data_IF_365483053346
#
_entry.id   IF_365483053346
#
_cell.length_a   1.000
_cell.length_b   1.000
_cell.length_c   1.000
_cell.angle_alpha   90.00
_cell.angle_beta   90.00
_cell.angle_gamma   90.00
#
_symmetry.space_group_name_H-M   'P 1'
#
loop_
_entity.id
_entity.type
_entity.pdbx_description
1 polymer ?
#
# COMPACT_ATOMS: atom_id res chain seq x y z
N UNK A 1 -27.92 -83.36 -14.69
CA UNK A 1 -28.06 -82.98 -13.37
C UNK A 1 -26.87 -81.79 -13.24
N UNK A 2 -27.46 -80.26 -13.55
CA UNK A 2 -26.97 -79.10 -13.11
C UNK A 2 -26.95 -78.49 -12.01
N UNK A 3 -25.56 -78.44 -11.01
CA UNK A 3 -25.67 -77.56 -9.96
C UNK A 3 -25.34 -76.34 -10.54
N UNK A 4 -26.26 -75.52 -9.95
CA UNK A 4 -26.35 -74.15 -9.80
C UNK A 4 -25.35 -74.04 -9.14
N UNK A 5 -24.73 -72.53 -9.02
CA UNK A 5 -23.27 -71.91 -8.32
C UNK A 5 -24.42 -71.14 -7.45
N UNK A 6 -24.31 -71.72 -6.06
CA UNK A 6 -24.60 -70.79 -4.77
C UNK A 6 -24.18 -69.56 -4.54
N UNK A 7 -24.33 -68.42 -5.23
CA UNK A 7 -23.91 -67.41 -4.82
C UNK A 7 -24.02 -66.81 -3.22
N UNK A 8 -23.28 -67.17 -2.29
CA UNK A 8 -23.38 -66.15 -1.14
C UNK A 8 -23.13 -64.80 -1.37
N UNK A 9 -24.90 -64.42 -1.04
CA UNK A 9 -24.68 -62.97 -0.37
C UNK A 9 -24.17 -62.41 0.44
N UNK A 10 -23.04 -61.41 0.40
CA UNK A 10 -22.20 -60.81 1.23
C UNK A 10 -23.49 -60.13 2.82
N UNK A 11 -23.54 -60.28 3.64
CA UNK A 11 -23.88 -59.71 5.11
C UNK A 11 -24.06 -58.15 4.78
N UNK A 12 -25.11 -57.42 4.35
CA UNK A 12 -25.58 -56.19 4.09
C UNK A 12 -24.71 -55.52 5.68
N UNK A 13 -24.09 -54.73 5.59
CA UNK A 13 -23.00 -53.66 6.25
C UNK A 13 -24.66 -52.87 6.92
N UNK A 14 -25.01 -52.95 8.18
CA UNK A 14 -25.67 -51.61 8.22
C UNK A 14 -25.37 -50.36 7.55
N UNK A 15 -26.91 -49.59 7.61
CA UNK A 15 -26.28 -48.43 7.02
C UNK A 15 -25.70 -47.48 8.04
N UNK A 16 -25.65 -47.37 9.32
CA UNK A 16 -25.37 -46.67 10.08
C UNK A 16 -23.57 -46.79 10.47
N UNK A 17 -23.45 -48.40 10.10
CA UNK A 17 -22.12 -48.62 10.23
C UNK A 17 -20.91 -47.83 9.10
N UNK A 18 -21.56 -47.60 8.06
CA UNK A 18 -21.65 -47.56 7.00
C UNK A 18 -20.90 -45.47 7.02
N UNK A 19 -22.07 -45.10 7.51
CA UNK A 19 -22.44 -43.71 7.98
C UNK A 19 -21.59 -43.22 8.83
N UNK A 20 -21.43 -44.35 10.12
CA UNK A 20 -20.11 -43.53 11.01
C UNK A 20 -18.86 -43.91 10.95
N UNK A 21 -18.80 -44.91 10.12
CA UNK A 21 -17.01 -45.19 9.38
C UNK A 21 -16.98 -43.77 8.66
N UNK A 22 -17.68 -43.61 7.31
CA UNK A 22 -17.65 -42.15 6.62
C UNK A 22 -17.35 -40.92 7.48
N UNK A 23 -17.77 -40.74 8.26
CA UNK A 23 -17.93 -40.07 9.58
C UNK A 23 -16.35 -39.49 9.85
N UNK A 24 -16.21 -40.69 10.49
CA UNK A 24 -14.60 -41.21 10.89
C UNK A 24 -13.71 -40.60 10.48
N UNK A 25 -13.97 -40.91 9.12
CA UNK A 25 -12.80 -40.71 7.83
C UNK A 25 -12.77 -39.07 7.20
N UNK A 26 -14.03 -38.92 7.48
CA UNK A 26 -14.36 -37.48 7.07
C UNK A 26 -13.36 -36.46 8.11
N UNK A 27 -13.71 -37.00 9.48
CA UNK A 27 -12.89 -36.07 10.75
C UNK A 27 -11.94 -35.93 10.75
N UNK A 28 -11.30 -37.26 10.45
CA UNK A 28 -10.25 -37.39 10.53
C UNK A 28 -9.14 -37.07 9.19
N UNK A 29 -9.62 -36.84 8.58
CA UNK A 29 -9.37 -35.49 7.36
C UNK A 29 -9.35 -34.30 7.75
N UNK A 30 -10.02 -33.86 8.02
CA UNK A 30 -10.68 -32.73 8.44
C UNK A 30 -9.73 -32.36 9.53
N UNK A 31 -9.74 -33.02 10.65
CA UNK A 31 -8.56 -32.96 11.51
C UNK A 31 -6.62 -32.94 10.89
N UNK A 32 -6.81 -33.67 10.36
CA UNK A 32 -5.46 -33.63 9.58
C UNK A 32 -5.28 -32.62 8.47
N UNK A 33 -6.10 -31.72 7.71
CA UNK A 33 -5.66 -30.70 7.03
C UNK A 33 -6.11 -29.37 7.75
N UNK A 34 -6.41 -29.61 8.73
CA UNK A 34 -7.08 -28.17 9.67
C UNK A 34 -5.63 -28.19 10.49
N UNK A 35 -4.69 -28.97 11.04
CA UNK A 35 -3.58 -29.34 11.64
C UNK A 35 -2.31 -28.70 10.80
N UNK A 36 -2.57 -29.46 9.54
CA UNK A 36 -1.33 -28.95 8.67
C UNK A 36 -1.67 -27.59 8.36
N UNK A 37 -2.51 -26.94 7.98
CA UNK A 37 -2.53 -25.84 7.48
C UNK A 37 -2.45 -24.68 8.58
N UNK A 38 -2.73 -25.23 9.98
CA UNK A 38 -2.25 -24.29 10.90
C UNK A 38 -0.67 -24.10 11.40
N UNK A 39 -0.07 -25.56 11.08
CA UNK A 39 1.28 -25.80 11.03
C UNK A 39 2.13 -24.61 10.31
N UNK A 40 1.32 -24.72 8.75
CA UNK A 40 2.24 -24.08 7.63
C UNK A 40 1.70 -22.34 8.53
N UNK A 41 0.70 -21.85 8.66
CA UNK A 41 0.54 -20.47 8.59
C UNK A 41 1.50 -20.12 10.15
N UNK A 42 1.36 -20.97 11.26
CA UNK A 42 2.50 -20.65 12.56
C UNK A 42 3.75 -20.61 11.72
N UNK A 43 4.07 -21.34 10.88
CA UNK A 43 5.43 -22.00 10.58
C UNK A 43 5.84 -20.32 9.75
N UNK A 44 4.73 -19.74 8.73
CA UNK A 44 5.21 -19.31 7.73
C UNK A 44 5.26 -17.60 8.27
N UNK A 45 4.21 -17.38 9.32
CA UNK A 45 3.52 -16.10 9.64
C UNK A 45 5.00 -15.35 10.29
N UNK A 46 5.41 -15.23 11.03
CA UNK A 46 6.85 -14.80 11.27
C UNK A 46 7.67 -14.22 10.17
N UNK A 47 7.97 -15.39 8.82
CA UNK A 47 8.71 -14.97 7.79
C UNK A 47 8.14 -13.64 6.93
N UNK A 48 6.96 -13.87 6.94
CA UNK A 48 5.61 -13.03 6.02
C UNK A 48 6.19 -11.81 6.81
N UNK A 49 5.67 -11.67 8.00
CA UNK A 49 5.98 -10.45 8.64
C UNK A 49 6.90 -9.80 8.60
N UNK A 50 8.14 -10.53 9.11
CA UNK A 50 9.19 -9.76 8.35
C UNK A 50 9.58 -9.12 7.23
N UNK A 51 9.25 -10.16 6.13
CA UNK A 51 8.78 -9.64 4.49
C UNK A 51 8.42 -8.13 4.45
N UNK A 52 7.10 -8.32 5.39
CA UNK A 52 6.21 -7.42 4.53
C UNK A 52 7.05 -5.97 5.78
N UNK A 53 7.64 -6.10 6.69
CA UNK A 53 8.53 -4.63 7.09
C UNK A 53 9.42 -4.13 6.68
N UNK A 54 10.30 -5.39 5.86
CA UNK A 54 11.46 -4.93 4.90
C UNK A 54 10.62 -3.87 3.73
N UNK A 55 9.54 -5.06 2.97
CA UNK A 55 9.77 -4.37 2.01
C UNK A 55 8.41 -2.75 2.17
N UNK A 56 8.06 -2.60 2.96
CA UNK A 56 7.90 -1.21 3.35
C UNK A 56 8.76 -0.31 4.07
N UNK A 57 9.92 -0.43 4.71
CA UNK A 57 11.37 0.11 4.81
C UNK A 57 11.74 0.36 3.82
N UNK A 58 11.36 -0.73 2.72
CA UNK A 58 11.95 -0.36 0.99
C UNK A 58 11.68 1.19 0.56
N UNK A 59 9.95 1.12 0.48
CA UNK A 59 9.77 1.86 0.10
C UNK A 59 9.54 2.76 0.50
N UNK A 60 9.69 3.22 1.86
CA UNK A 60 10.36 4.51 2.58
C UNK A 60 11.18 4.69 2.32
N UNK A 61 12.22 4.12 2.08
CA UNK A 61 13.47 4.42 1.88
C UNK A 61 13.83 5.12 -0.02
N UNK A 62 12.92 4.69 -0.96
CA UNK A 62 12.84 5.32 -2.11
C UNK A 62 12.09 6.74 -2.05
N UNK A 63 11.87 6.98 -0.85
CA UNK A 63 10.89 8.57 -1.21
C UNK A 63 12.07 9.07 0.07
N UNK A 64 12.32 8.60 0.95
CA UNK A 64 13.25 9.17 1.71
C UNK A 64 14.31 8.69 2.18
N UNK A 65 15.63 9.62 1.73
CA UNK A 65 17.20 8.63 1.85
C UNK A 65 17.39 8.48 3.65
N UNK A 66 17.94 6.98 3.87
CA UNK A 66 18.22 6.82 5.36
C UNK A 66 19.27 8.35 6.03
N UNK A 67 19.96 9.00 5.37
CA UNK A 67 20.49 10.01 5.61
C UNK A 67 19.60 11.41 6.38
N UNK A 68 17.79 11.38 6.14
CA UNK A 68 17.54 12.39 7.00
C UNK A 68 16.62 12.27 7.73
N UNK A 69 17.51 10.62 8.89
CA UNK A 69 16.77 10.30 10.06
C UNK A 69 17.05 9.50 10.88
N UNK A 70 17.43 9.46 12.14
CA UNK A 70 18.04 8.18 12.87
C UNK A 70 17.04 7.46 13.50
N UNK A 71 15.60 7.48 13.77
CA UNK A 71 14.67 7.02 14.58
C UNK A 71 14.35 5.66 14.04
N UNK A 72 13.40 4.68 14.65
CA UNK A 72 12.80 3.67 13.97
C UNK A 72 11.57 3.89 13.45
N UNK A 73 11.42 4.61 11.71
CA UNK A 73 10.64 4.83 11.45
C UNK A 73 9.06 3.61 11.49
N UNK A 74 9.25 2.51 11.50
CA UNK A 74 8.26 1.64 12.22
C UNK A 74 7.10 2.06 13.55
N UNK A 75 8.29 1.85 14.78
CA UNK A 75 7.80 2.22 15.70
C UNK A 75 7.26 3.51 15.76
N UNK A 76 7.90 4.50 15.56
CA UNK A 76 7.66 5.78 15.15
C UNK A 76 6.21 6.51 14.50
N UNK A 77 5.06 5.37 14.57
CA UNK A 77 4.11 5.79 12.83
C UNK A 77 2.53 6.03 14.03
N UNK A 78 2.25 6.59 12.99
CA UNK A 78 0.20 7.61 13.70
C UNK A 78 -0.53 6.49 12.83
N UNK A 79 -1.57 5.91 13.03
CA UNK A 79 -2.53 5.41 11.82
C UNK A 79 -3.66 6.86 11.59
N UNK A 80 -3.42 7.18 10.72
CA UNK A 80 -4.86 8.15 10.17
C UNK A 80 -6.19 7.94 9.29
N UNK A 81 -7.13 7.97 10.36
CA UNK A 81 -8.66 7.66 9.74
C UNK A 81 -8.79 7.68 8.63
N UNK A 82 -9.50 7.33 7.75
CA UNK A 82 -10.22 7.58 5.94
C UNK A 82 -10.25 9.22 6.05
N UNK A 83 -9.19 9.88 4.95
CA UNK A 83 -9.57 11.14 5.13
C UNK A 83 -9.30 11.48 3.56
N UNK A 84 -10.53 12.57 3.20
CA UNK A 84 -10.36 12.82 1.81
C UNK A 84 -9.70 13.73 1.45
N UNK A 85 -8.82 14.69 2.29
CA UNK A 85 -8.03 15.36 1.28
C UNK A 85 -6.96 14.60 0.78
N UNK A 86 -6.28 13.13 1.75
CA UNK A 86 -5.09 12.32 0.97
C UNK A 86 -5.81 11.38 0.61
N UNK A 87 -7.00 11.31 -0.08
CA UNK A 87 -7.93 10.58 -0.93
C UNK A 87 -7.82 9.16 -0.62
N UNK A 88 -8.04 8.70 0.67
CA UNK A 88 -7.78 7.67 1.64
C UNK A 88 -9.20 7.08 1.87
N UNK A 89 -9.92 6.04 1.47
CA UNK A 89 -11.42 5.45 1.95
C UNK A 89 -10.84 4.22 3.44
N UNK A 90 -10.00 4.13 3.48
CA UNK A 90 -9.43 2.92 4.52
C UNK A 90 -8.32 3.85 5.18
N UNK A 91 -8.07 3.05 6.92
CA UNK A 91 -7.05 3.89 7.60
C UNK A 91 -5.76 3.34 6.54
N UNK A 92 -4.81 4.46 7.19
CA UNK A 92 -3.38 4.31 6.79
C UNK A 92 -2.42 4.61 7.88
N UNK A 93 -1.18 4.53 7.42
CA UNK A 93 0.07 4.61 8.22
C UNK A 93 0.55 5.58 7.85
N UNK A 94 0.84 6.96 8.54
CA UNK A 94 1.95 7.90 9.06
C UNK A 94 2.90 7.66 9.78
N UNK A 95 4.32 7.86 9.00
CA UNK A 95 5.55 7.73 9.79
C UNK A 95 6.15 8.89 9.80
N UNK A 96 6.90 9.04 11.01
CA UNK A 96 7.93 10.11 11.67
C UNK A 96 9.35 10.10 11.28
N UNK A 97 9.55 10.87 10.78
CA UNK A 97 11.12 10.87 10.36
C UNK A 97 11.80 12.06 11.29
N UNK A 98 12.23 11.58 12.28
CA UNK A 98 13.42 12.50 13.55
C UNK A 98 14.87 12.09 13.33
N UNK A 99 15.51 13.65 13.60
CA UNK A 99 17.14 13.70 13.35
C UNK A 99 17.51 14.00 14.42
N UNK A 100 18.29 13.45 15.45
CA UNK A 100 18.23 13.67 16.72
C UNK A 100 17.30 14.24 17.91
N UNK A 101 16.48 13.46 17.56
CA UNK A 101 15.05 13.34 18.29
C UNK A 101 13.92 14.67 18.01
N UNK A 102 14.58 15.60 16.71
CA UNK A 102 13.98 16.44 16.47
C UNK A 102 13.21 16.35 15.14
N UNK A 103 11.91 17.06 14.75
CA UNK A 103 11.40 16.33 13.60
C UNK A 103 11.95 16.66 12.58
N UNK A 104 11.95 15.77 11.06
CA UNK A 104 12.55 16.22 10.00
C UNK A 104 11.84 15.61 8.72
N UNK A 105 11.07 14.81 8.75
CA UNK A 105 9.75 14.49 7.76
C UNK A 105 8.93 13.92 7.86
N UNK A 106 7.97 13.99 7.56
CA UNK A 106 6.59 12.86 7.32
C UNK A 106 6.40 12.45 5.88
N UNK A 107 6.52 10.93 6.33
CA UNK A 107 5.69 10.16 5.47
C UNK A 107 4.99 9.53 5.22
N UNK A 108 3.70 9.99 3.95
CA UNK A 108 2.31 10.10 3.97
C UNK A 108 1.96 9.11 3.09
N UNK A 109 0.65 7.64 2.90
CA UNK A 109 0.16 7.66 2.20
C UNK A 109 -1.19 7.74 1.80
N UNK A 110 -1.38 8.55 0.14
CA UNK A 110 -2.23 9.32 -0.01
C UNK A 110 -2.57 8.51 -1.00
N UNK A 111 -3.96 9.01 -1.99
CA UNK A 111 -4.40 8.32 -3.25
C UNK A 111 -5.15 9.78 -3.91
N UNK A 112 -4.92 9.14 -5.78
CA UNK A 112 -5.55 9.71 -6.45
C UNK A 112 -6.62 8.72 -6.39
N UNK A 113 -8.08 9.14 -6.77
CA UNK A 113 -9.09 8.28 -6.82
C UNK A 113 -9.73 8.85 -8.60
N UNK A 114 -8.96 9.66 -8.98
CA UNK A 114 -9.31 10.08 -10.15
C UNK A 114 -8.74 9.67 -11.20
N UNK A 115 -7.57 8.31 -11.19
CA UNK A 115 -6.81 8.17 -12.36
C UNK A 115 -7.55 7.66 -13.47
N UNK A 116 -6.69 7.39 -14.74
CA UNK A 116 -7.20 7.02 -15.56
C UNK A 116 -8.43 5.47 -16.21
N UNK A 117 -7.23 4.45 -14.95
CA UNK A 117 -8.13 3.20 -14.95
C UNK A 117 -8.43 3.02 -13.77
N UNK A 118 -8.76 3.96 -12.58
CA UNK A 118 -8.72 3.80 -11.14
C UNK A 118 -8.02 4.59 -10.53
N UNK A 119 -8.04 4.10 -9.23
CA UNK A 119 -7.46 4.75 -8.14
C UNK A 119 -5.83 4.57 -8.26
N UNK A 120 -4.99 5.77 -8.03
CA UNK A 120 -3.63 5.86 -7.89
C UNK A 120 -3.25 5.59 -6.28
N UNK A 121 -2.56 4.55 -5.82
CA UNK A 121 -1.60 5.11 -4.62
C UNK A 121 -0.16 5.33 -4.88
N UNK A 122 0.14 6.32 -3.58
CA UNK A 122 0.98 7.52 -3.72
C UNK A 122 1.43 7.25 -2.28
N UNK A 123 2.91 7.22 -1.82
CA UNK A 123 3.48 7.78 -1.21
C UNK A 123 4.71 8.78 -1.10
N UNK A 124 4.10 9.81 -0.24
CA UNK A 124 4.89 11.54 -0.22
C UNK A 124 5.96 11.23 1.12
N UNK A 125 6.91 11.81 1.09
CA UNK A 125 7.71 12.45 1.90
C UNK A 125 7.70 14.26 1.74
N UNK A 126 7.36 14.58 3.18
CA UNK A 126 7.26 15.87 3.19
C UNK A 126 8.51 16.42 4.36
N UNK A 127 9.19 17.05 4.10
CA UNK A 127 10.38 18.19 5.06
C UNK A 127 8.91 18.16 6.18
N UNK A 128 10.00 18.86 7.29
CA UNK A 128 9.41 19.74 8.51
C UNK A 128 9.56 21.45 8.07
N UNK A 129 10.36 21.72 6.97
CA UNK A 129 9.68 22.85 6.53
C UNK A 129 8.70 23.10 5.38
N UNK A 130 7.40 22.30 5.33
CA UNK A 130 6.57 21.60 4.05
C UNK A 130 6.61 21.67 2.82
N UNK A 131 8.57 21.30 2.26
CA UNK A 131 8.51 20.66 1.18
C UNK A 131 8.80 19.26 0.50
N UNK A 132 8.07 18.88 -0.38
CA UNK A 132 7.82 17.45 -1.36
C UNK A 132 9.00 17.53 -1.50
N UNK A 133 9.85 16.26 -0.59
CA UNK A 133 11.01 15.90 -1.00
C UNK A 133 10.94 14.49 -1.50
N UNK A 134 9.63 13.60 -1.91
CA UNK A 134 9.72 13.06 -3.35
C UNK A 134 8.24 12.31 -2.90
N UNK A 135 7.77 11.69 -4.29
CA UNK A 135 6.72 11.72 -4.58
C UNK A 135 6.94 9.92 -5.14
N UNK A 136 6.21 9.32 -4.50
CA UNK A 136 6.24 7.70 -5.38
C UNK A 136 4.93 7.16 -5.99
N UNK A 137 4.60 6.50 -6.92
CA UNK A 137 3.26 5.35 -7.13
C UNK A 137 3.87 4.50 -6.35
N UNK A 138 3.01 3.67 -5.45
CA UNK A 138 3.19 2.91 -4.88
C UNK A 138 1.93 1.42 -5.18
N UNK A 139 0.96 1.51 -6.65
CA UNK A 139 0.04 1.29 -6.89
C UNK A 139 -0.75 1.75 -7.92
N UNK A 140 -0.94 1.60 -9.35
CA UNK A 140 -1.42 1.64 -10.14
C UNK A 140 -2.35 0.57 -10.89
N UNK A 141 -3.33 0.84 -12.04
CA UNK A 141 -3.76 0.42 -13.09
C UNK A 141 -3.92 0.33 -14.28
N UNK A 142 -3.11 1.91 -14.33
CA UNK A 142 -3.05 2.60 -15.76
C UNK A 142 -2.61 1.97 -17.27
N UNK A 143 -2.89 2.72 -18.34
CA UNK A 143 -2.69 1.63 -19.83
C UNK A 143 -1.28 1.41 -19.71
N UNK A 144 -0.56 0.31 -19.92
CA UNK A 144 0.44 0.05 -20.04
C UNK A 144 0.87 0.67 -21.32
N UNK A 145 2.39 1.30 -21.53
CA UNK A 145 2.93 2.32 -22.48
C UNK A 145 2.28 4.42 -22.30
N UNK A 146 0.97 4.02 -21.67
CA UNK A 146 0.52 5.40 -21.59
C UNK A 146 0.49 6.24 -20.48
N UNK A 147 -0.28 5.46 -19.62
CA UNK A 147 -0.36 6.50 -18.30
C UNK A 147 0.50 5.91 -17.70
N UNK A 148 1.00 4.62 -17.02
CA UNK A 148 1.82 3.79 -16.59
C UNK A 148 3.31 4.26 -16.43
N UNK A 149 3.63 5.85 -17.40
CA UNK A 149 5.00 6.60 -16.87
C UNK A 149 5.02 7.55 -15.68
N UNK A 150 4.08 7.22 -15.07
CA UNK A 150 3.73 8.13 -13.22
C UNK A 150 4.70 6.92 -12.63
N UNK A 151 4.74 5.88 -12.79
CA UNK A 151 5.33 5.08 -12.14
C UNK A 151 7.09 4.88 -12.89
N UNK A 152 8.21 5.42 -12.15
CA UNK A 152 9.54 5.14 -12.76
C UNK A 152 10.24 4.13 -13.31
N UNK A 153 9.54 2.89 -12.97
CA UNK A 153 10.14 1.64 -13.45
C UNK A 153 9.38 1.60 -15.39
N UNK A 154 8.49 2.10 -14.74
CA UNK A 154 7.68 1.92 -16.46
C UNK A 154 8.03 3.30 -17.46
N UNK A 155 8.43 4.26 -16.86
CA UNK A 155 8.93 5.48 -17.65
C UNK A 155 9.59 5.37 -18.12
N UNK A 156 9.82 5.78 -19.65
CA UNK A 156 10.73 5.47 -20.56
C UNK A 156 12.41 6.72 -20.56
N UNK A 157 11.97 7.41 -20.07
CA UNK A 157 12.71 8.47 -19.83
C UNK A 157 13.59 7.97 -18.62
N UNK A 158 14.39 7.37 -18.21
CA UNK A 158 14.85 6.79 -17.35
C UNK A 158 16.16 7.38 -16.85
N UNK A 159 16.14 8.42 -17.07
CA UNK A 159 17.82 9.68 -16.59
C UNK A 159 17.01 10.40 -16.03
N UNK A 160 15.45 10.75 -16.53
CA UNK A 160 14.75 11.89 -15.41
C UNK A 160 13.40 11.25 -15.49
N UNK A 161 13.28 10.42 -14.96
CA UNK A 161 11.47 9.89 -14.90
C UNK A 161 10.22 11.37 -14.29
N UNK A 162 9.56 11.44 -15.18
CA UNK A 162 8.35 11.89 -14.78
C UNK A 162 8.24 12.52 -13.88
N UNK A 163 7.95 11.29 -12.65
CA UNK A 163 7.76 11.70 -11.43
C UNK A 163 8.94 12.48 -10.59
N UNK A 164 10.05 12.94 -10.82
CA UNK A 164 10.82 13.10 -10.08
C UNK A 164 10.93 14.88 -10.21
N UNK A 165 10.28 15.49 -11.24
CA UNK A 165 9.41 16.80 -11.14
C UNK A 165 8.86 16.85 -9.46
N UNK A 166 8.29 16.43 -8.82
CA UNK A 166 7.98 16.87 -7.64
C UNK A 166 8.78 16.54 -6.38
N UNK A 167 10.26 16.47 -6.60
CA UNK A 167 11.40 15.77 -5.70
C UNK A 167 11.99 17.80 -5.09
N UNK A 168 11.87 17.93 -3.78
CA UNK A 168 12.39 19.20 -3.74
C UNK A 168 11.33 20.41 -4.08
N UNK A 169 10.71 20.34 -3.93
CA UNK A 169 9.46 21.14 -4.21
C UNK A 169 8.32 21.41 -2.99
N UNK A 170 8.05 23.06 -2.84
CA UNK A 170 7.23 23.40 -2.28
C UNK A 170 6.01 24.54 -2.68
N UNK A 171 5.58 25.03 -1.38
CA UNK A 171 4.19 26.18 -2.65
C UNK A 171 5.13 27.63 -2.60
N UNK A 172 6.53 27.52 -2.33
CA UNK A 172 7.16 28.64 -2.26
C UNK A 172 7.88 28.83 -3.89
N UNK A 173 7.91 27.93 -4.21
CA UNK A 173 8.90 27.48 -5.66
C UNK A 173 7.52 27.34 -6.36
N UNK A 174 6.49 26.56 -6.28
CA UNK A 174 5.40 26.17 -6.77
C UNK A 174 3.77 26.83 -6.43
N UNK A 175 3.34 28.08 -6.39
CA UNK A 175 1.85 28.34 -5.74
C UNK A 175 1.12 27.03 -6.06
N UNK A 176 0.31 27.26 -5.08
CA UNK A 176 -1.02 26.24 -5.46
C UNK A 176 -1.73 26.27 -6.46
N UNK A 177 -2.05 27.15 -6.84
CA UNK A 177 -2.56 27.70 -8.54
C UNK A 177 -2.04 27.10 -9.36
N UNK A 178 -0.44 27.11 -9.67
CA UNK A 178 0.52 26.67 -10.22
C UNK A 178 0.50 24.84 -10.28
N UNK A 179 0.09 24.35 -9.31
CA UNK A 179 0.21 23.23 -8.92
C UNK A 179 -0.86 22.12 -9.85
N UNK A 180 -0.62 22.11 -10.72
CA UNK A 180 -1.51 21.46 -12.06
C UNK A 180 -0.53 21.50 -13.30
N UNK A 181 -1.41 20.52 -14.05
CA UNK A 181 -0.03 20.01 -15.37
C UNK A 181 -0.69 21.02 -16.39
N UNK A 182 0.60 21.32 -17.34
CA UNK A 182 1.25 22.38 -17.83
C UNK A 182 -0.30 22.69 -19.13
N UNK A 183 -1.44 21.02 -19.57
CA UNK A 183 -2.41 21.35 -20.19
C UNK A 183 -3.27 22.18 -19.70
N UNK A 184 -3.24 22.50 -18.14
CA UNK A 184 -4.36 23.36 -17.56
C UNK A 184 -3.63 24.43 -17.00
N UNK A 185 -2.60 24.75 -17.90
CA UNK A 185 -2.37 26.20 -17.08
C UNK A 185 -0.96 25.97 -16.23
N UNK A 186 -0.99 24.79 -15.82
CA UNK A 186 0.27 24.81 -14.72
C UNK A 186 1.93 24.47 -14.61
N UNK A 187 2.02 23.88 -13.85
CA UNK A 187 3.72 23.53 -13.69
C UNK A 187 3.96 22.26 -13.89
N UNK A 188 3.65 21.11 -14.02
CA UNK A 188 3.75 19.70 -14.11
C UNK A 188 3.90 19.54 -15.70
N UNK A 189 4.49 19.02 -16.01
CA UNK A 189 4.74 18.48 -17.32
C UNK A 189 3.68 16.80 -17.46
N UNK A 190 3.31 16.69 -18.80
CA UNK A 190 2.67 15.60 -18.76
C UNK A 190 2.99 15.15 -20.21
N UNK A 191 2.34 13.76 -20.58
CA UNK A 191 2.79 12.79 -21.19
C UNK A 191 1.46 13.18 -22.59
N UNK A 192 1.74 13.42 -23.76
CA UNK A 192 0.62 14.09 -24.38
C UNK A 192 -0.36 12.20 -24.72
N UNK A 193 -1.29 12.61 -24.97
CA UNK A 193 -2.57 11.19 -24.94
C UNK A 193 -2.64 10.44 -23.35
N UNK A 194 -1.85 10.82 -22.35
CA UNK A 194 -2.16 9.99 -20.97
C UNK A 194 -1.91 11.43 -20.21
N UNK A 195 -3.14 12.65 -20.08
CA UNK A 195 -2.84 13.30 -19.10
C UNK A 195 -3.52 13.01 -17.97
N UNK A 196 -4.45 12.10 -18.22
CA UNK A 196 -5.56 12.14 -17.08
C UNK A 196 -4.59 11.45 -15.84
N UNK A 197 -3.70 10.30 -16.01
CA UNK A 197 -3.08 10.39 -14.80
C UNK A 197 -2.07 10.85 -14.27
N UNK A 198 -1.14 11.57 -15.07
CA UNK A 198 -0.43 13.12 -14.77
C UNK A 198 -1.67 13.87 -13.46
N UNK A 199 -2.79 14.65 -14.27
CA UNK A 199 -3.57 15.10 -13.61
C UNK A 199 -4.32 14.66 -12.11
N UNK A 200 -3.93 13.18 -12.24
CA UNK A 200 -4.68 12.74 -10.90
C UNK A 200 -3.65 12.82 -9.60
N UNK A 201 -2.40 12.28 -10.13
CA UNK A 201 -1.24 12.01 -9.41
C UNK A 201 -0.87 14.01 -9.05
N UNK A 202 -0.83 14.78 -9.60
CA UNK A 202 -0.86 15.90 -9.56
C UNK A 202 -2.19 16.24 -8.36
N UNK A 203 -2.66 16.61 -8.98
CA UNK A 203 -4.00 16.59 -7.89
C UNK A 203 -3.54 16.51 -6.91
N UNK A 204 -4.22 14.95 -6.62
CA UNK A 204 -3.28 14.58 -5.69
C UNK A 204 -2.47 14.78 -4.33
N UNK A 205 -1.13 15.09 -5.45
CA UNK A 205 0.17 15.30 -4.62
C UNK A 205 -0.11 16.40 -3.83
N UNK A 206 -0.74 17.70 -4.62
CA UNK A 206 -1.20 19.10 -3.73
C UNK A 206 -2.28 19.11 -2.74
N UNK A 207 -2.95 18.44 -2.91
CA UNK A 207 -4.11 17.93 -2.04
C UNK A 207 -3.46 17.74 -0.10
N UNK A 208 -2.77 16.59 -0.56
CA UNK A 208 -1.69 15.87 0.19
C UNK A 208 -0.69 16.75 0.74
N UNK A 209 0.11 17.75 0.03
CA UNK A 209 1.05 18.42 1.03
C UNK A 209 -0.01 19.96 1.69
N UNK A 210 -1.13 20.16 0.91
CA UNK A 210 -1.70 21.11 2.07
C UNK A 210 -2.47 20.87 3.32
N UNK A 211 -2.70 19.61 3.18
CA UNK A 211 -3.04 18.69 4.39
C UNK A 211 -2.02 18.47 5.66
N UNK A 212 -0.61 18.08 4.82
CA UNK A 212 0.38 17.77 5.73
C UNK A 212 0.79 18.81 6.18
N UNK A 213 0.98 19.89 5.85
CA UNK A 213 1.31 21.39 6.21
C UNK A 213 0.52 22.36 7.22
N UNK A 214 -0.70 21.49 6.88
CA UNK A 214 -1.71 22.40 7.78
C UNK A 214 -1.94 21.99 9.41
N UNK A 215 -1.24 20.25 9.20
CA UNK A 215 -1.08 19.43 9.95
C UNK A 215 0.06 19.39 10.62
N UNK A 216 1.14 19.12 10.29
CA UNK A 216 2.57 18.76 10.59
C UNK A 216 2.67 19.23 12.30
N UNK A 217 2.52 20.03 12.51
CA UNK A 217 3.20 20.24 14.24
C UNK A 217 1.95 19.27 14.96
N UNK A 218 0.72 19.48 14.70
CA UNK A 218 0.04 18.06 15.78
C UNK A 218 0.36 17.02 15.68
N UNK A 219 0.69 16.31 14.31
CA UNK A 219 1.14 15.04 13.79
C UNK A 219 2.22 15.27 14.48
N UNK A 220 3.05 15.39 14.78
CA UNK A 220 4.58 15.48 15.44
C UNK A 220 5.17 15.41 17.00
N UNK A 221 3.46 15.80 17.48
CA UNK A 221 3.23 15.98 18.73
C UNK A 221 2.43 15.15 19.68
N UNK A 222 1.81 14.29 18.94
CA UNK A 222 1.15 13.29 18.85
C UNK A 222 2.49 11.97 19.51
N UNK A 223 1.70 10.93 20.69
CA UNK A 223 2.16 9.82 21.16
C UNK A 223 2.46 9.13 19.63
N UNK A 224 3.65 8.13 19.72
CA UNK A 224 3.66 7.26 18.92
C UNK A 224 2.37 5.94 18.81
N UNK A 225 2.44 5.21 17.61
CA UNK A 225 1.20 4.23 17.45
C UNK A 225 -0.20 4.66 18.20
N UNK A 226 -0.46 6.00 18.24
CA UNK A 226 -2.05 6.68 18.65
C UNK A 226 -2.60 6.82 17.26
N UNK A 227 -4.16 6.58 17.14
CA UNK A 227 -5.04 6.86 16.10
C UNK A 227 -5.04 8.58 16.28
N UNK A 228 -4.88 9.24 15.28
CA UNK A 228 -4.75 10.63 14.67
C UNK A 228 -6.79 10.97 15.24
N UNK A 229 -6.35 11.57 15.25
CA UNK A 229 -8.41 12.24 15.34
C UNK A 229 -8.26 13.96 15.00
N UNK A 230 -9.11 13.95 14.18
CA UNK A 230 -8.94 15.77 13.97
C UNK A 230 -9.97 16.37 14.77
#
# INVERSE_FOLDING_TARGET
>A
MSKSPNTAIPPKRSALYIALRTAAILLAFTLCFTALMASAYYLTAPRVAASAQAEKLRLIGVVLAPSFYDNDLLSDAITLPPTSALGTSEETRLYRARKNGQPAALIVEAAAPDGYSGKIGLLLAVSNEGLLLALRVTQHKETPGLGDYIDPKKDRNKVRPWITQFSDIGFDSVPPEQWRVKKDGGHFDQMAGATISARAVTNASRRALVWVNDHREKLFALPANTPYKE
#
